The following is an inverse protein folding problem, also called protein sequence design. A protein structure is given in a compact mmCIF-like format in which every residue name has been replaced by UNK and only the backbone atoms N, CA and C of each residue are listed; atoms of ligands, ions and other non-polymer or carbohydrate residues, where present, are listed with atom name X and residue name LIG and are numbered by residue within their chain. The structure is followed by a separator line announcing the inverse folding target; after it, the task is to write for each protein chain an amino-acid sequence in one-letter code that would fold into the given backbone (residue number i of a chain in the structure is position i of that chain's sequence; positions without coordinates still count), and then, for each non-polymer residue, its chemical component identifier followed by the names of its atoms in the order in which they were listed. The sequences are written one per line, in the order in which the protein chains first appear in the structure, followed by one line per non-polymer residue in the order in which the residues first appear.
data_IF_500336190719
#
_entry.id   IF_500336190719
#
_cell.length_a   1.000
_cell.length_b   1.000
_cell.length_c   1.000
_cell.angle_alpha   90.00
_cell.angle_beta   90.00
_cell.angle_gamma   90.00
#
_symmetry.space_group_name_H-M   'P 1'
#
loop_
_entity.id
_entity.type
_entity.pdbx_description
1 polymer ?
#
# COMPACT_ATOMS: atom_id res chain seq x y z
N UNK A 1 44.19 16.70 43.69
CA UNK A 1 44.14 17.23 42.34
C UNK A 1 43.81 16.57 41.09
N UNK A 2 43.36 16.67 40.00
CA UNK A 2 42.83 15.59 39.48
C UNK A 2 42.03 14.28 39.45
N UNK A 3 41.52 14.17 40.26
CA UNK A 3 40.13 13.53 40.48
C UNK A 3 38.89 14.24 39.73
N UNK A 4 39.34 15.34 39.07
CA UNK A 4 38.18 16.20 38.93
C UNK A 4 38.64 16.01 37.21
N UNK A 5 38.86 15.46 36.75
CA UNK A 5 38.94 15.05 35.12
C UNK A 5 38.11 14.06 34.42
N UNK A 6 37.99 13.17 34.83
CA UNK A 6 37.10 11.78 34.61
C UNK A 6 35.93 12.39 34.65
N UNK A 7 35.00 13.44 35.10
CA UNK A 7 33.96 13.51 35.48
C UNK A 7 33.18 14.61 34.10
N UNK A 8 34.18 15.13 33.28
CA UNK A 8 33.50 16.12 32.41
C UNK A 8 33.77 15.25 31.41
N UNK A 9 33.86 13.90 31.29
CA UNK A 9 33.79 13.27 29.62
C UNK A 9 32.39 12.59 29.95
N UNK A 10 31.28 12.71 30.72
CA UNK A 10 30.10 12.21 30.79
C UNK A 10 28.79 12.85 30.41
N UNK A 11 28.96 14.07 30.18
CA UNK A 11 27.83 14.53 30.33
C UNK A 11 27.32 15.33 28.81
N UNK A 12 27.70 14.60 27.53
CA UNK A 12 27.00 14.54 26.24
C UNK A 12 26.13 13.19 25.61
N UNK A 13 25.68 13.36 26.16
CA UNK A 13 24.42 12.11 26.22
C UNK A 13 23.57 12.09 26.21
N UNK A 14 22.71 13.10 26.52
CA UNK A 14 21.31 13.12 26.67
C UNK A 14 21.02 14.68 25.85
N UNK A 15 19.53 14.52 25.09
CA UNK A 15 19.31 15.97 24.52
C UNK A 15 19.07 15.42 22.89
N UNK A 16 18.87 14.01 22.65
CA UNK A 16 18.13 13.55 21.26
C UNK A 16 16.48 13.24 21.60
N UNK A 17 15.81 14.44 22.44
CA UNK A 17 14.53 13.96 22.01
C UNK A 17 14.16 14.53 20.21
N UNK A 18 15.11 13.81 19.42
CA UNK A 18 14.22 13.55 18.17
C UNK A 18 13.32 13.04 18.29
N UNK A 19 12.22 13.11 18.34
CA UNK A 19 10.90 12.78 17.74
C UNK A 19 11.52 12.96 16.76
N UNK A 20 11.63 11.63 15.79
CA UNK A 20 11.75 12.04 14.35
C UNK A 20 10.13 12.81 14.04
N UNK A 21 9.93 13.75 13.32
CA UNK A 21 8.82 13.45 12.84
C UNK A 21 8.04 13.04 11.75
N UNK A 22 7.27 12.36 12.72
CA UNK A 22 6.73 10.86 11.88
C UNK A 22 6.76 11.34 10.25
N UNK A 23 7.49 10.56 9.45
CA UNK A 23 7.49 10.45 7.89
C UNK A 23 6.19 10.56 7.61
N UNK A 24 5.50 10.28 8.14
CA UNK A 24 3.61 9.88 7.88
C UNK A 24 2.86 10.59 9.18
N UNK A 25 2.88 11.98 8.65
CA UNK A 25 2.16 13.22 9.17
C UNK A 25 0.75 12.22 9.75
N UNK A 26 -0.50 13.23 10.27
CA UNK A 26 -1.80 12.32 10.58
C UNK A 26 -2.11 11.96 9.15
N UNK A 27 -3.39 11.23 9.05
CA UNK A 27 -4.32 11.30 8.15
C UNK A 27 -4.76 12.55 7.39
N UNK A 28 -4.76 12.70 6.16
CA UNK A 28 -5.18 14.09 5.18
C UNK A 28 -6.70 14.28 5.39
N UNK A 29 -7.22 14.97 5.76
CA UNK A 29 -8.94 15.19 5.58
C UNK A 29 -9.03 15.58 4.32
N UNK A 30 -7.99 16.47 3.66
CA UNK A 30 -8.37 16.79 2.50
C UNK A 30 -8.08 15.42 1.28
N UNK A 31 -7.39 14.30 2.02
CA UNK A 31 -7.15 13.22 0.78
C UNK A 31 -8.12 12.30 0.86
N UNK A 32 -9.15 12.54 2.10
CA UNK A 32 -10.13 11.62 2.74
C UNK A 32 -11.08 12.23 2.07
N UNK A 33 -11.39 13.38 1.89
CA UNK A 33 -12.72 14.29 1.14
C UNK A 33 -12.22 14.17 -0.31
N UNK A 34 -11.43 13.69 -1.17
CA UNK A 34 -10.75 13.83 -2.73
C UNK A 34 -10.87 12.08 -2.55
N UNK A 35 -10.85 11.56 -1.79
CA UNK A 35 -11.38 9.91 -2.38
C UNK A 35 -12.42 9.51 -2.29
N UNK A 36 -13.53 10.19 -1.03
CA UNK A 36 -14.68 9.84 -0.69
C UNK A 36 -15.91 10.56 -2.24
N UNK A 37 -15.01 11.67 -2.60
CA UNK A 37 -15.75 12.37 -4.12
C UNK A 37 -15.75 11.48 -5.30
N UNK A 38 -14.43 10.92 -5.26
CA UNK A 38 -14.23 9.74 -6.45
C UNK A 38 -14.83 8.53 -6.25
N UNK A 39 -14.97 7.80 -4.74
CA UNK A 39 -16.12 6.87 -4.88
C UNK A 39 -17.20 7.05 -5.04
N UNK A 40 -17.81 8.03 -4.54
CA UNK A 40 -18.98 8.74 -4.95
C UNK A 40 -18.92 8.58 -6.55
N UNK A 41 -18.36 8.83 -7.40
CA UNK A 41 -18.36 9.44 -8.50
C UNK A 41 -18.27 7.70 -9.53
N UNK A 42 -18.21 6.66 -8.71
CA UNK A 42 -18.11 5.60 -9.25
C UNK A 42 -19.21 5.13 -10.02
N UNK A 43 -20.25 5.63 -9.36
CA UNK A 43 -21.79 5.77 -10.14
C UNK A 43 -22.91 5.80 -9.36
N UNK A 44 -24.10 5.50 -9.89
CA UNK A 44 -25.23 5.43 -9.35
C UNK A 44 -25.63 4.50 -8.41
N UNK A 45 -26.08 4.23 -7.04
CA UNK A 45 -26.35 3.29 -5.95
C UNK A 45 -24.90 3.02 -5.17
N UNK A 46 -23.72 3.80 -5.50
CA UNK A 46 -22.71 4.17 -4.37
C UNK A 46 -23.66 5.01 -3.16
N UNK A 47 -23.66 3.86 -1.95
CA UNK A 47 -23.66 4.88 -0.81
C UNK A 47 -23.18 5.74 -0.20
N UNK A 48 -23.12 7.13 0.11
CA UNK A 48 -22.37 8.15 0.72
C UNK A 48 -21.72 7.50 1.87
N UNK A 49 -22.54 7.24 2.92
CA UNK A 49 -21.92 6.82 4.19
C UNK A 49 -20.60 5.69 4.13
N UNK A 50 -21.27 4.76 2.84
CA UNK A 50 -19.83 3.88 2.37
C UNK A 50 -18.47 4.24 1.72
N UNK A 51 -18.81 5.33 1.10
CA UNK A 51 -17.99 6.11 0.63
C UNK A 51 -16.77 6.66 1.67
N UNK A 52 -17.87 7.69 2.25
CA UNK A 52 -17.02 8.60 3.19
C UNK A 52 -16.03 7.23 4.31
N UNK A 53 -16.77 6.49 4.98
CA UNK A 53 -16.24 5.33 5.68
C UNK A 53 -14.97 4.75 4.82
N UNK A 54 -15.25 4.00 3.92
CA UNK A 54 -14.27 3.38 2.50
C UNK A 54 -12.87 4.46 2.66
N UNK A 55 -13.15 5.54 2.07
CA UNK A 55 -11.78 6.84 1.71
C UNK A 55 -11.44 6.96 3.21
N UNK A 56 -11.55 7.19 4.55
CA UNK A 56 -11.63 7.72 5.82
C UNK A 56 -10.38 6.39 6.21
N UNK A 57 -11.50 5.16 6.42
CA UNK A 57 -10.36 3.62 6.43
C UNK A 57 -9.38 4.04 5.24
N UNK A 58 -9.23 3.86 4.57
CA UNK A 58 -8.23 3.37 3.25
C UNK A 58 -7.10 4.47 3.80
N UNK A 59 -7.24 5.71 3.94
CA UNK A 59 -5.71 6.90 4.35
C UNK A 59 -5.44 6.95 5.39
N UNK A 60 -6.38 6.44 6.24
CA UNK A 60 -6.17 5.70 7.60
C UNK A 60 -5.24 4.80 7.97
N UNK A 61 -5.39 3.59 7.23
CA UNK A 61 -4.93 2.35 7.26
C UNK A 61 -3.53 2.50 6.83
N UNK A 62 -3.30 2.94 5.71
CA UNK A 62 -2.66 3.89 4.78
C UNK A 62 -1.03 3.99 5.97
N UNK A 63 -1.66 5.22 6.83
CA UNK A 63 -0.69 5.35 7.50
C UNK A 63 -1.00 4.85 8.80
N UNK A 64 -1.60 3.95 9.54
CA UNK A 64 -1.15 2.68 10.21
C UNK A 64 -0.16 1.52 9.93
N UNK A 65 -0.09 1.44 8.64
CA UNK A 65 0.69 0.18 7.79
C UNK A 65 2.03 1.20 7.79
N UNK A 66 2.13 1.77 7.12
CA UNK A 66 3.70 2.68 7.44
C UNK A 66 4.16 2.57 8.83
N UNK A 67 3.09 2.65 9.79
CA UNK A 67 3.99 2.97 11.32
C UNK A 67 4.23 1.53 11.80
N UNK A 68 3.20 0.77 11.09
CA UNK A 68 3.61 -1.06 11.60
C UNK A 68 5.10 -1.77 11.22
N UNK A 69 5.10 -1.47 9.69
CA UNK A 69 6.17 -1.66 8.77
C UNK A 69 7.34 -0.98 9.25
N UNK A 70 6.88 0.03 10.20
CA UNK A 70 8.81 0.88 10.21
C UNK A 70 8.99 1.44 8.78
N UNK A 71 8.38 2.26 8.28
CA UNK A 71 8.76 2.30 7.17
C UNK A 71 9.90 4.03 7.52
N UNK A 72 10.76 3.67 6.63
CA UNK A 72 12.28 4.78 7.37
C UNK A 72 12.58 5.63 5.60
N UNK A 73 12.33 4.73 4.63
CA UNK A 73 13.31 4.94 3.02
C UNK A 73 12.45 4.66 1.91
N UNK A 74 12.86 4.69 0.69
CA UNK A 74 12.27 4.41 -0.41
C UNK A 74 12.20 3.42 0.12
N UNK A 75 10.76 3.19 -1.06
CA UNK A 75 9.82 1.55 -1.22
C UNK A 75 10.67 0.61 -1.81
N UNK A 76 11.92 1.11 -2.23
CA UNK A 76 12.82 -0.17 -2.84
C UNK A 76 13.74 -0.85 -2.18
N UNK A 77 14.29 0.30 -0.95
CA UNK A 77 15.01 0.35 -0.21
C UNK A 77 14.27 -0.35 1.25
N UNK A 78 13.74 -0.81 1.33
CA UNK A 78 11.77 -1.08 2.65
C UNK A 78 12.32 -2.33 1.98
N UNK A 79 11.93 -2.49 0.44
CA UNK A 79 11.96 -3.98 0.16
C UNK A 79 13.17 -4.80 0.10
N UNK A 80 14.48 -4.23 0.13
CA UNK A 80 15.30 -5.10 0.56
C UNK A 80 15.53 -5.31 1.35
N UNK A 81 15.42 -4.64 2.65
CA UNK A 81 15.42 -4.76 4.13
C UNK A 81 14.57 -6.36 4.36
N UNK A 82 13.10 -6.14 3.83
CA UNK A 82 12.20 -7.19 3.84
C UNK A 82 12.99 -8.49 3.05
N UNK A 83 13.34 -8.18 2.22
CA UNK A 83 14.53 -9.93 1.67
C UNK A 83 15.52 -10.15 1.97
N UNK A 84 16.46 -9.26 3.07
CA UNK A 84 17.61 -9.83 3.61
C UNK A 84 16.99 -10.03 5.33
N UNK A 85 15.66 -9.82 5.67
CA UNK A 85 15.28 -10.30 6.76
C UNK A 85 15.19 -9.64 8.09
N UNK A 86 15.55 -8.39 7.56
CA UNK A 86 15.71 -6.80 8.82
C UNK A 86 14.04 -7.03 9.21
N UNK A 87 13.08 -6.12 7.91
CA UNK A 87 11.86 -6.15 8.27
C UNK A 87 11.16 -7.28 8.11
N UNK A 88 10.20 -7.50 8.62
CA UNK A 88 9.31 -8.58 8.92
C UNK A 88 8.26 -8.25 7.69
N UNK A 89 7.45 -7.15 6.90
CA UNK A 89 6.80 -7.10 6.32
C UNK A 89 7.01 -5.45 5.13
N UNK A 90 6.19 -5.30 4.18
CA UNK A 90 6.16 -4.07 3.52
C UNK A 90 7.07 -4.03 2.50
N UNK A 91 7.14 -5.49 1.47
CA UNK A 91 6.51 -5.20 0.34
C UNK A 91 5.06 -4.75 -0.67
N UNK A 92 5.35 -4.96 -1.78
CA UNK A 92 3.93 -4.25 -2.11
C UNK A 92 2.81 -5.43 -2.25
N UNK A 93 3.27 -6.69 -2.43
CA UNK A 93 1.87 -7.39 -1.82
C UNK A 93 1.40 -7.32 -0.80
N UNK A 94 2.30 -7.33 0.59
CA UNK A 94 1.67 -7.26 1.53
C UNK A 94 0.57 -5.90 1.72
N UNK A 95 1.17 -4.98 1.64
CA UNK A 95 0.10 -3.62 1.18
C UNK A 95 -0.82 -3.69 0.95
N UNK A 96 -1.32 -4.81 -0.32
CA UNK A 96 -2.35 -4.57 -1.24
C UNK A 96 -3.20 -5.77 -0.37
N UNK A 97 -2.59 -6.41 0.42
CA UNK A 97 -3.13 -7.86 1.10
C UNK A 97 -3.88 -6.59 2.56
N UNK A 98 -3.18 -6.22 3.19
CA UNK A 98 -3.52 -5.86 4.68
C UNK A 98 -4.56 -4.44 4.70
N UNK A 99 -4.37 -3.91 3.20
CA UNK A 99 -5.42 -3.30 2.43
C UNK A 99 -6.91 -3.60 2.09
N UNK A 100 -6.73 -4.63 1.45
CA UNK A 100 -7.95 -5.55 1.19
C UNK A 100 -8.73 -5.84 2.33
N UNK A 101 -8.03 -6.51 3.51
CA UNK A 101 -8.14 -7.60 4.77
C UNK A 101 -8.99 -6.20 5.37
N UNK A 102 -8.20 -4.92 5.51
CA UNK A 102 -8.89 -4.10 6.10
C UNK A 102 -10.29 -3.45 6.00
N UNK A 103 -10.12 -3.07 4.43
CA UNK A 103 -11.39 -2.23 3.45
C UNK A 103 -12.82 -3.73 4.18
N UNK A 104 -12.31 -4.84 3.66
CA UNK A 104 -13.42 -6.00 3.88
C UNK A 104 -13.96 -6.14 5.16
N UNK A 105 -13.39 -5.39 6.42
CA UNK A 105 -13.92 -5.85 7.36
C UNK A 105 -14.48 -4.50 7.55
N UNK A 106 -15.02 -4.03 6.90
CA UNK A 106 -16.34 -3.01 6.96
C UNK A 106 -17.18 -3.08 6.77
N UNK A 107 -17.74 -4.15 6.06
CA UNK A 107 -19.29 -5.11 5.19
C UNK A 107 -19.67 -4.16 4.54
N UNK A 108 -18.86 -3.30 3.66
CA UNK A 108 -19.52 -2.60 2.35
C UNK A 108 -20.61 -3.60 1.63
N UNK A 109 -21.64 -2.86 1.43
CA UNK A 109 -22.85 -3.04 0.47
C UNK A 109 -22.40 -2.59 -1.08
N UNK A 110 -22.39 -0.84 -0.73
CA UNK A 110 -22.56 -0.84 -2.40
C UNK A 110 -20.87 -0.65 -3.24
N UNK A 111 -20.23 -1.12 -1.99
CA UNK A 111 -18.79 -1.22 -2.57
C UNK A 111 -18.20 -2.65 -3.18
N UNK A 112 -17.17 -2.81 -3.93
CA UNK A 112 -16.19 -3.80 -3.98
C UNK A 112 -14.56 -4.08 -3.89
N UNK A 113 -14.32 -4.56 -3.47
CA UNK A 113 -12.80 -4.62 -3.01
C UNK A 113 -11.97 -5.66 -3.69
N UNK A 114 -11.43 -5.57 -5.06
CA UNK A 114 -10.49 -5.80 -5.77
C UNK A 114 -9.17 -6.25 -5.20
N UNK A 115 -8.11 -7.02 -6.61
CA UNK A 115 -6.72 -6.48 -6.47
C UNK A 115 -5.90 -6.94 -7.76
N UNK A 116 -4.93 -5.98 -7.96
CA UNK A 116 -4.81 -5.71 -9.15
C UNK A 116 -2.86 -6.50 -9.08
N UNK A 117 -2.47 -6.27 -10.15
CA UNK A 117 -0.74 -6.58 -10.49
C UNK A 117 -0.47 -5.97 -11.39
N UNK A 118 0.51 -4.98 -11.50
CA UNK A 118 1.12 -4.45 -12.79
C UNK A 118 2.85 -5.08 -13.12
N UNK A 119 2.80 -4.97 -14.16
CA UNK A 119 4.55 -5.38 -14.36
C UNK A 119 4.40 -7.34 -14.29
N UNK A 120 3.97 -7.46 -14.18
CA UNK A 120 4.10 -9.24 -13.65
C UNK A 120 4.91 -10.19 -14.69
N UNK A 121 4.92 -9.79 -15.93
CA UNK A 121 5.43 -10.82 -17.20
C UNK A 121 6.63 -9.38 -17.90
N UNK A 122 6.88 -8.26 -17.13
CA UNK A 122 8.05 -7.50 -17.78
C UNK A 122 9.53 -7.96 -17.11
N UNK A 123 10.44 -8.52 -17.68
CA UNK A 123 11.43 -8.88 -17.05
C UNK A 123 12.59 -7.55 -16.74
N UNK A 124 11.76 -6.47 -17.21
CA UNK A 124 13.10 -5.34 -17.01
C UNK A 124 12.09 -4.33 -15.69
N UNK A 125 11.20 -4.53 -15.11
CA UNK A 125 10.41 -4.06 -13.89
C UNK A 125 9.83 -4.96 -12.77
N UNK A 126 9.74 -4.35 -11.75
CA UNK A 126 9.72 -5.09 -10.35
C UNK A 126 7.85 -5.43 -10.86
N UNK A 127 7.42 -6.44 -10.03
CA UNK A 127 5.61 -6.60 -10.46
C UNK A 127 5.45 -6.05 -9.08
N UNK A 128 4.56 -5.59 -9.19
CA UNK A 128 3.84 -4.30 -8.08
C UNK A 128 2.67 -5.19 -7.81
N UNK A 129 1.88 -5.28 -6.72
CA UNK A 129 0.66 -5.83 -6.33
C UNK A 129 -0.30 -4.00 -5.61
N UNK A 130 -2.04 -3.94 -5.84
CA UNK A 130 -2.43 -3.45 -5.27
C UNK A 130 -3.78 -3.59 -5.05
N UNK A 131 -4.83 -2.81 -4.17
CA UNK A 131 -5.68 -2.87 -4.01
C UNK A 131 -6.66 -2.08 -4.94
N UNK A 132 -8.06 -2.12 -5.25
CA UNK A 132 -8.83 -1.54 -6.08
C UNK A 132 -10.32 -2.13 -5.21
N UNK A 133 -11.04 -0.52 -5.22
CA UNK A 133 -12.13 -0.05 -4.85
C UNK A 133 -13.31 0.12 -6.01
N UNK A 134 -14.34 -0.77 -6.39
CA UNK A 134 -15.23 -0.41 -7.21
C UNK A 134 -16.48 -0.17 -6.63
N UNK A 135 -17.33 0.31 -7.44
CA UNK A 135 -18.95 -0.11 -6.98
C UNK A 135 -19.09 -1.26 -7.41
N UNK A 136 -20.32 -2.03 -6.27
CA UNK A 136 -20.69 -3.38 -6.34
C UNK A 136 -20.87 -3.50 -7.56
N UNK A 137 -20.48 -4.99 -8.39
CA UNK A 137 -21.04 -5.90 -9.57
C UNK A 137 -20.21 -5.11 -10.60
N UNK A 138 -19.58 -3.95 -10.63
CA UNK A 138 -18.53 -3.46 -11.58
C UNK A 138 -17.28 -4.09 -11.56
N UNK A 139 -15.99 -4.21 -12.10
CA UNK A 139 -14.75 -4.85 -12.37
C UNK A 139 -13.93 -4.05 -12.31
N UNK A 140 -12.56 -4.64 -11.44
CA UNK A 140 -11.81 -3.88 -11.49
C UNK A 140 -11.21 -2.71 -12.13
N UNK A 141 -11.65 -2.61 -13.63
CA UNK A 141 -11.22 -1.67 -13.70
C UNK A 141 -11.94 -0.32 -14.59
N UNK A 142 -12.91 -0.41 -13.52
CA UNK A 142 -13.92 0.84 -13.45
C UNK A 142 -14.06 1.50 -11.79
N UNK A 143 -12.82 0.91 -11.19
CA UNK A 143 -12.79 1.30 -9.83
C UNK A 143 -11.31 2.13 -9.51
N UNK A 144 -11.38 2.07 -8.55
CA UNK A 144 -10.02 3.47 -7.73
C UNK A 144 -9.37 2.24 -7.07
N UNK A 145 -8.06 2.95 -7.63
CA UNK A 145 -6.48 1.84 -6.84
C UNK A 145 -6.28 2.60 -5.94
N UNK A 146 -5.99 1.94 -5.06
CA UNK A 146 -5.37 2.37 -3.34
C UNK A 146 -4.03 1.66 -2.93
N UNK A 147 -3.19 2.62 -3.58
CA UNK A 147 -1.82 1.99 -3.30
C UNK A 147 -0.97 2.59 -2.18
N UNK A 148 -0.95 2.22 -1.38
CA UNK A 148 0.56 3.17 -0.15
C UNK A 148 1.56 2.34 -0.47
N UNK A 149 1.91 1.77 -1.67
CA UNK A 149 3.64 1.67 -1.18
C UNK A 149 4.22 2.40 -1.93
N UNK A 150 3.59 2.70 -2.90
CA UNK A 150 4.87 3.61 -3.77
C UNK A 150 5.05 5.25 -3.04
N UNK A 151 4.63 5.64 -2.63
CA UNK A 151 4.58 7.34 -1.48
C UNK A 151 5.21 6.53 0.07
N UNK A 152 5.32 4.98 0.35
CA UNK A 152 5.81 5.19 1.73
C UNK A 152 4.83 5.03 2.59
N UNK A 153 2.88 4.91 2.39
CA UNK A 153 2.45 5.02 3.57
C UNK A 153 1.76 6.30 3.17
N UNK A 154 2.13 7.24 2.17
CA UNK A 154 1.12 8.05 1.87
C UNK A 154 0.35 7.41 0.65
N UNK A 155 -1.20 7.15 0.83
CA UNK A 155 -1.79 6.84 0.08
C UNK A 155 -2.20 7.40 -1.21
N UNK A 156 -1.82 6.69 -2.18
CA UNK A 156 -1.91 7.17 -3.78
C UNK A 156 -3.63 6.80 -4.57
N UNK A 157 -4.48 7.18 -4.57
CA UNK A 157 -5.33 6.88 -5.31
C UNK A 157 -5.95 7.65 -6.95
N UNK A 158 -5.77 6.70 -8.07
CA UNK A 158 -6.21 7.03 -9.39
C UNK A 158 -7.25 5.87 -9.84
N UNK A 159 -8.37 6.67 -10.73
CA UNK A 159 -9.17 5.59 -11.73
C UNK A 159 -7.89 4.75 -12.22
N UNK A 160 -8.41 3.52 -12.07
CA UNK A 160 -6.99 2.42 -12.57
C UNK A 160 -6.87 2.08 -13.76
N UNK A 161 -7.26 2.74 -14.91
CA UNK A 161 -7.24 2.93 -16.25
C UNK A 161 -6.63 3.97 -16.77
N UNK A 162 -6.38 4.93 -15.63
CA UNK A 162 -5.77 6.20 -16.08
C UNK A 162 -5.03 6.32 -14.78
N UNK A 163 -4.00 5.46 -14.51
CA UNK A 163 -2.92 5.14 -13.65
C UNK A 163 -1.56 5.72 -14.96
N UNK A 164 -0.83 6.47 -14.40
CA UNK A 164 0.22 6.90 -15.04
C UNK A 164 1.57 6.10 -15.29
N UNK A 165 1.64 5.41 -14.18
CA UNK A 165 2.55 4.83 -13.53
C UNK A 165 2.53 3.39 -13.91
N UNK A 166 1.37 2.65 -13.75
CA UNK A 166 1.14 1.57 -14.03
C UNK A 166 -0.16 0.74 -14.96
N UNK A 167 0.34 -0.17 -15.44
CA UNK A 167 -0.84 -1.04 -16.01
C UNK A 167 -1.53 -1.64 -15.43
N UNK A 168 -2.59 -1.84 -14.61
CA UNK A 168 -3.13 -2.72 -13.80
C UNK A 168 -3.69 -4.39 -14.61
N UNK A 169 -3.60 -5.25 -14.05
CA UNK A 169 -4.46 -6.51 -14.77
C UNK A 169 -4.62 -7.26 -13.24
N UNK A 170 -6.30 -7.86 -13.50
CA UNK A 170 -6.64 -8.12 -12.30
C UNK A 170 -5.80 -9.20 -12.00
N UNK A 171 -5.30 -9.50 -10.47
CA UNK A 171 -4.72 -10.39 -9.77
C UNK A 171 -4.77 -11.63 -9.81
N UNK A 172 -6.31 -12.48 -10.12
CA UNK A 172 -6.47 -13.61 -10.80
C UNK A 172 -6.45 -14.27 -12.08
N UNK A 173 -6.16 -13.25 -13.20
CA UNK A 173 -5.81 -13.62 -14.34
C UNK A 173 -4.53 -13.71 -14.62
N UNK A 174 -3.56 -12.80 -13.71
CA UNK A 174 -2.27 -12.74 -13.50
C UNK A 174 -1.68 -14.14 -13.07
N UNK A 175 -2.75 -15.02 -11.76
CA UNK A 175 -2.21 -15.93 -11.43
C UNK A 175 -2.57 -16.95 -11.88
N UNK A 176 -3.83 -16.57 -12.94
CA UNK A 176 -4.08 -18.24 -13.99
C UNK A 176 -2.84 -18.06 -14.71
N UNK A 177 -2.53 -17.65 -15.33
CA UNK A 177 -1.44 -17.09 -16.54
C UNK A 177 0.27 -17.25 -15.73
N UNK A 178 0.57 -17.25 -15.07
CA UNK A 178 1.37 -18.02 -14.17
C UNK A 178 1.36 -18.97 -14.19
N UNK A 179 0.26 -19.71 -13.44
CA UNK A 179 0.02 -20.58 -13.19
C UNK A 179 0.19 -22.06 -14.80
N UNK A 180 -0.40 -21.33 -15.61
CA UNK A 180 -0.69 -21.91 -17.08
C UNK A 180 0.91 -22.03 -17.62
N UNK A 181 2.15 -21.33 -17.85
CA UNK A 181 3.36 -21.08 -17.41
C UNK A 181 4.65 -21.91 -16.58
N UNK A 182 4.04 -22.21 -15.58
CA UNK A 182 5.31 -23.23 -15.06
C UNK A 182 4.63 -24.66 -14.99
N UNK A 183 3.15 -24.69 -15.47
CA UNK A 183 2.54 -26.09 -15.92
C UNK A 183 3.31 -26.90 -17.16
N UNK A 184 3.63 -25.65 -18.00
CA UNK A 184 3.91 -26.03 -19.62
C UNK A 184 5.56 -25.88 -19.02
N UNK A 185 5.87 -25.40 -18.94
CA UNK A 185 7.30 -25.42 -18.35
C UNK A 185 8.25 -26.69 -17.69
N UNK A 186 7.30 -27.53 -16.56
CA UNK A 186 7.34 -28.84 -15.77
C UNK A 186 7.01 -30.04 -17.41
N UNK A 187 6.31 -29.68 -18.17
CA UNK A 187 5.88 -30.61 -19.06
C UNK A 187 7.23 -30.75 -20.07
N UNK A 188 7.79 -30.09 -20.38
CA UNK A 188 9.32 -30.17 -21.14
C UNK A 188 10.38 -30.97 -20.46
N UNK A 189 10.63 -32.43 -20.89
CA UNK A 189 11.39 -33.10 -20.66
C UNK A 189 12.97 -32.20 -20.82
N UNK A 190 13.90 -32.30 -20.36
CA UNK A 190 15.55 -31.70 -19.97
C UNK A 190 16.17 -32.70 -21.59
#
# INVERSE_FOLDING_TARGET
MLRVFVVLLALLSLWGCGASPARHGPPSESDIASLESMILALGPGVSAEEAERAARVAVQHSRELAVSYQITGSPLWHNTQVNLGIKERGLCWHWAEDMEVRLLAEGLETLEIHRAIANAFNPLRIEHSTAVISRKGDGFERGIVLDPWRLGGTLTFVPTLEDPEYKWEERKEVLARKRKRMAGRSAVPG
#
